data_IF_187606568493
#
_entry.id   IF_187606568493
#
_cell.length_a   1.000
_cell.length_b   1.000
_cell.length_c   1.000
_cell.angle_alpha   90.00
_cell.angle_beta   90.00
_cell.angle_gamma   90.00
#
_symmetry.space_group_name_H-M   'P 1'
#
loop_
_entity.id
_entity.type
_entity.pdbx_description
1 polymer ?
#
# COMPACT_ATOMS: atom_id res chain seq x y z
N UNK A 1 13.56 -5.43 15.81
CA UNK A 1 12.08 -4.79 15.92
C UNK A 1 11.48 -4.98 16.23
N UNK A 2 10.43 -4.99 17.72
CA UNK A 2 9.25 -5.43 17.95
C UNK A 2 7.78 -5.08 17.73
N UNK A 3 6.42 -5.91 17.79
CA UNK A 3 5.35 -5.52 17.69
C UNK A 3 4.77 -4.58 15.97
N UNK A 4 5.77 -4.80 15.19
CA UNK A 4 5.24 -4.41 13.98
C UNK A 4 2.99 -4.97 13.64
N UNK A 5 2.56 -4.34 13.78
CA UNK A 5 1.05 -4.06 13.05
C UNK A 5 0.68 -4.37 12.29
N UNK A 6 0.69 -5.91 12.09
CA UNK A 6 0.70 -6.89 11.02
C UNK A 6 1.52 -6.73 9.80
N UNK A 7 2.35 -7.01 9.71
CA UNK A 7 2.85 -6.78 8.44
C UNK A 7 3.07 -7.86 7.16
N UNK A 8 2.16 -6.63 6.33
CA UNK A 8 1.81 -7.61 5.19
C UNK A 8 2.77 -7.33 3.82
N UNK A 9 3.75 -6.62 3.53
CA UNK A 9 4.41 -6.19 2.53
C UNK A 9 6.00 -6.04 2.96
N UNK A 10 6.54 -6.39 2.09
CA UNK A 10 8.34 -6.27 2.96
C UNK A 10 8.43 -5.55 1.17
N UNK A 11 9.74 -4.78 1.08
CA UNK A 11 10.46 -4.53 -0.16
C UNK A 11 11.84 -4.30 -0.25
N UNK A 12 13.19 -4.43 -0.21
CA UNK A 12 14.47 -3.88 -0.32
C UNK A 12 14.35 -2.92 -0.87
N UNK A 13 15.42 -1.80 -0.21
CA UNK A 13 15.54 -0.95 -0.94
C UNK A 13 16.50 -0.91 -2.58
N UNK A 14 16.85 -0.15 -3.53
CA UNK A 14 17.77 -0.26 -4.52
C UNK A 14 19.12 -0.23 -4.31
N UNK A 15 19.39 0.31 -3.06
CA UNK A 15 21.01 0.09 -2.14
C UNK A 15 21.27 -1.01 -1.07
N UNK A 16 20.17 -1.94 -1.06
CA UNK A 16 20.01 -3.13 -0.16
C UNK A 16 20.68 -2.57 1.19
N UNK A 17 20.63 -1.23 1.50
CA UNK A 17 20.80 -0.83 2.89
C UNK A 17 19.81 -1.22 3.92
N UNK A 18 18.38 -1.15 3.94
CA UNK A 18 17.09 -1.08 4.45
C UNK A 18 16.06 -1.69 3.95
N UNK A 19 15.16 -2.08 4.44
CA UNK A 19 13.84 -2.92 4.23
C UNK A 19 12.65 -1.90 4.42
N UNK A 20 11.88 -1.97 3.49
CA UNK A 20 10.60 -1.13 3.71
C UNK A 20 9.39 -2.40 4.40
N UNK A 21 8.47 -1.73 5.18
CA UNK A 21 7.52 -2.63 5.80
C UNK A 21 6.40 -2.14 5.70
N UNK A 22 5.43 -2.62 4.54
CA UNK A 22 3.50 -2.05 5.37
C UNK A 22 3.15 -2.65 6.74
N UNK A 23 2.54 -1.95 7.54
CA UNK A 23 1.79 -1.72 8.76
C UNK A 23 0.67 -1.83 8.72
N UNK A 24 -0.55 -2.85 8.08
CA UNK A 24 -1.59 -2.57 7.87
C UNK A 24 -2.46 -2.13 8.98
N UNK A 25 -1.93 -2.30 10.07
CA UNK A 25 -2.91 -1.94 11.50
C UNK A 25 -2.74 -0.35 11.72
N UNK A 26 -1.34 -0.28 10.98
CA UNK A 26 -1.03 1.35 11.29
C UNK A 26 -1.57 2.59 9.97
N UNK A 27 -1.48 1.68 9.18
CA UNK A 27 -1.90 2.60 7.92
C UNK A 27 -0.60 3.61 7.18
N UNK A 28 0.50 2.85 7.78
CA UNK A 28 2.21 3.11 7.40
C UNK A 28 3.41 2.37 6.79
N UNK A 29 4.36 3.02 6.30
CA UNK A 29 5.07 2.42 5.77
C UNK A 29 6.38 2.50 7.05
N UNK A 30 7.24 1.35 7.37
CA UNK A 30 8.19 1.99 8.05
C UNK A 30 9.62 0.94 7.07
N UNK A 31 10.98 2.19 7.09
CA UNK A 31 12.10 1.90 7.01
C UNK A 31 12.84 1.29 8.03
N UNK A 32 13.19 -0.44 7.56
CA UNK A 32 14.14 -0.71 8.83
C UNK A 32 15.55 -1.18 8.09
N UNK A 33 16.75 -0.28 8.48
CA UNK A 33 18.50 -0.77 8.09
C UNK A 33 18.51 -1.77 8.43
N UNK A 34 19.19 -2.62 7.39
CA UNK A 34 19.42 -3.95 7.97
C UNK A 34 21.16 -3.45 7.34
N UNK A 35 21.89 -2.72 6.90
CA UNK A 35 23.21 -2.63 6.61
C UNK A 35 23.79 -1.04 6.98
N UNK A 36 24.56 -0.97 7.04
CA UNK A 36 25.67 0.43 7.01
C UNK A 36 25.43 1.34 9.00
N UNK A 37 25.92 2.15 8.23
CA UNK A 37 26.01 3.02 9.97
C UNK A 37 24.59 3.06 11.11
N UNK A 38 23.78 2.91 10.43
CA UNK A 38 22.58 3.19 10.77
C UNK A 38 21.81 1.65 11.14
N UNK A 39 22.84 0.85 10.83
CA UNK A 39 22.03 -0.68 10.80
C UNK A 39 21.17 -1.12 12.23
N UNK A 40 20.26 -1.86 12.44
CA UNK A 40 19.67 -1.68 13.73
C UNK A 40 18.01 -1.10 14.09
N UNK A 41 18.52 0.31 13.11
CA UNK A 41 17.91 1.78 13.92
C UNK A 41 16.29 1.26 12.28
N UNK A 42 15.23 2.10 12.88
CA UNK A 42 13.92 2.63 11.72
C UNK A 42 13.47 3.73 11.92
N UNK A 43 13.07 4.01 11.21
CA UNK A 43 12.18 4.86 10.41
C UNK A 43 10.53 5.02 10.39
N UNK A 44 10.06 6.24 10.02
CA UNK A 44 8.70 6.15 9.75
C UNK A 44 9.20 6.48 8.15
N UNK A 45 8.45 5.49 7.05
CA UNK A 45 9.23 6.05 5.63
C UNK A 45 7.90 6.34 5.09
N UNK A 46 6.49 6.73 5.08
CA UNK A 46 5.28 7.03 4.87
C UNK A 46 3.69 6.71 5.65
N UNK A 47 3.47 7.76 5.95
CA UNK A 47 2.59 8.25 6.41
C UNK A 47 0.84 8.13 6.13
N UNK A 48 -0.02 7.39 7.48
CA UNK A 48 -1.78 8.23 6.90
C UNK A 48 -1.99 7.65 5.29
N UNK A 49 -0.94 6.45 4.99
CA UNK A 49 -1.74 5.81 3.59
C UNK A 49 -3.73 5.88 3.47
N UNK A 50 -3.52 6.74 2.06
CA UNK A 50 -5.64 6.54 1.85
C UNK A 50 -6.07 4.99 2.10
N UNK A 51 -5.35 4.02 2.06
CA UNK A 51 -6.02 2.28 2.23
C UNK A 51 -5.15 1.72 3.07
N UNK A 52 -5.25 0.59 3.16
CA UNK A 52 -5.39 -0.64 3.52
C UNK A 52 -4.39 -1.26 2.76
N UNK A 53 -2.87 -1.09 3.74
CA UNK A 53 -1.53 -1.41 2.86
C UNK A 53 -1.95 -2.99 2.71
N UNK A 54 -1.00 -3.62 1.66
CA UNK A 54 -1.02 -4.90 2.02
C UNK A 54 0.39 -4.92 1.18
N UNK A 55 1.13 -5.84 0.23
CA UNK A 55 1.97 -5.60 -0.60
C UNK A 55 2.72 -4.57 -1.03
N UNK A 56 3.98 -4.77 -0.39
CA UNK A 56 5.02 -3.31 -1.48
C UNK A 56 6.10 -3.97 -2.20
N UNK A 57 6.49 -3.86 -3.00
CA UNK A 57 7.57 -3.93 -4.02
C UNK A 57 8.25 -2.72 -4.62
N UNK A 58 9.46 -2.77 -4.82
CA UNK A 58 10.20 -2.03 -5.72
C UNK A 58 10.76 -2.78 -7.26
N UNK A 59 10.43 -1.49 -8.09
CA UNK A 59 11.12 -1.43 -9.20
C UNK A 59 12.54 -1.66 -9.70
N UNK A 60 13.09 -1.57 -8.25
CA UNK A 60 15.05 -1.48 -8.56
C UNK A 60 15.58 -0.51 -8.68
N UNK A 61 14.56 0.56 -8.94
CA UNK A 61 15.14 1.91 -9.33
C UNK A 61 15.28 3.03 -8.94
N UNK A 62 13.56 3.43 -8.60
CA UNK A 62 13.58 4.56 -8.54
C UNK A 62 12.15 4.91 -7.60
N UNK A 63 10.80 3.03 -7.73
CA UNK A 63 9.74 3.79 -7.38
C UNK A 63 9.31 2.13 -6.63
N UNK A 64 8.84 2.59 -5.53
CA UNK A 64 8.23 0.77 -4.43
C UNK A 64 6.53 1.39 -5.04
N UNK A 65 5.91 0.12 -5.66
CA UNK A 65 4.96 0.43 -5.17
C UNK A 65 3.83 -0.68 -4.20
N UNK A 66 3.31 -0.10 -3.95
CA UNK A 66 2.17 -0.75 -2.74
C UNK A 66 0.72 -0.82 -3.34
N UNK A 67 0.43 -1.78 -3.23
CA UNK A 67 -0.97 -2.51 -3.09
C UNK A 67 -1.78 -2.01 -2.14
N UNK A 68 -2.99 -1.39 -1.75
CA UNK A 68 -4.29 -0.92 -1.37
C UNK A 68 -4.80 -2.07 -1.29
N UNK A 69 -5.45 -2.83 -0.21
CA UNK A 69 -6.50 -3.81 -0.13
C UNK A 69 -8.22 -3.43 -0.43
N UNK A 70 -8.14 -1.90 0.19
CA UNK A 70 -9.05 -1.41 0.11
C UNK A 70 -9.35 0.03 0.34
N UNK A 71 -9.93 1.16 0.16
CA UNK A 71 -9.77 2.22 0.64
C UNK A 71 -10.08 2.32 2.20
N UNK A 72 -9.17 3.50 2.93
CA UNK A 72 -9.77 3.88 4.63
C UNK A 72 -11.05 4.27 5.11
N UNK A 73 -11.64 3.14 5.54
CA UNK A 73 -12.85 3.61 6.36
C UNK A 73 -12.73 4.26 7.18
N UNK A 74 -13.50 5.92 6.74
CA UNK A 74 -13.63 6.75 8.15
C UNK A 74 -14.55 6.18 9.44
N UNK A 75 -15.34 4.96 8.71
CA UNK A 75 -16.38 4.51 9.76
C UNK A 75 -15.85 3.61 10.90
N UNK A 76 -14.82 2.86 9.94
CA UNK A 76 -14.01 1.38 10.93
C UNK A 76 -12.90 2.56 11.64
N UNK A 77 -12.38 3.60 11.42
CA UNK A 77 -10.96 4.59 12.27
C UNK A 77 -11.77 4.93 12.93
N UNK A 78 -13.16 5.44 13.04
CA UNK A 78 -13.79 6.39 14.24
C UNK A 78 -14.17 4.95 15.03
N UNK A 79 -14.77 3.95 14.66
CA UNK A 79 -15.13 2.87 15.72
C UNK A 79 -12.96 2.15 16.69
N UNK A 80 -12.37 2.34 15.87
CA UNK A 80 -11.30 2.52 16.37
C UNK A 80 -10.95 1.97 18.45
N UNK A 81 -11.82 3.14 18.16
CA UNK A 81 -11.55 3.25 19.91
C UNK A 81 -12.35 3.10 20.66
N UNK A 82 -13.09 2.19 19.62
CA UNK A 82 -14.54 1.41 20.95
C UNK A 82 -14.30 -0.26 20.21
N UNK A 83 -13.31 -0.85 21.00
CA UNK A 83 -13.52 -2.22 20.38
C UNK A 83 -14.84 -3.16 20.41
N UNK A 84 -15.34 -2.95 21.21
CA UNK A 84 -17.08 -3.68 20.98
C UNK A 84 -17.74 -3.34 20.37
N UNK A 85 -18.06 -2.09 19.71
CA UNK A 85 -18.46 -1.65 18.84
C UNK A 85 -18.49 -2.19 17.52
N UNK A 86 -17.11 -2.09 17.18
CA UNK A 86 -15.77 -2.86 15.90
C UNK A 86 -16.54 -4.68 15.99
N UNK A 87 -16.76 -5.15 17.51
CA UNK A 87 -16.78 -6.23 17.34
C UNK A 87 -18.70 -6.85 16.85
N UNK A 88 -19.27 -5.78 17.08
CA UNK A 88 -21.16 -6.25 16.92
C UNK A 88 -21.02 -5.57 15.40
N UNK A 89 -20.22 -4.93 15.09
CA UNK A 89 -20.25 -4.60 13.42
C UNK A 89 -20.12 -5.95 12.80
N UNK A 90 -19.18 -6.42 12.73
CA UNK A 90 -18.57 -7.72 12.53
C UNK A 90 -19.54 -8.94 12.79
N UNK A 91 -20.38 -8.92 13.65
CA UNK A 91 -21.56 -9.74 13.73
C UNK A 91 -22.60 -9.64 13.03
N UNK A 92 -23.29 -8.27 12.77
CA UNK A 92 -24.56 -8.06 11.87
C UNK A 92 -24.39 -9.72 10.77
N UNK A 93 -25.40 -9.82 9.73
CA UNK A 93 -25.67 -10.53 9.16
C UNK A 93 -24.94 -10.07 7.30
N UNK A 94 -24.30 -10.83 6.91
CA UNK A 94 -22.99 -10.25 5.81
C UNK A 94 -23.87 -9.32 4.67
N UNK A 95 -25.12 -9.00 4.21
CA UNK A 95 -25.79 -8.20 3.73
C UNK A 95 -26.08 -6.91 4.27
N UNK A 96 -25.61 -6.73 5.84
CA UNK A 96 -25.66 -5.43 6.54
C UNK A 96 -24.01 -5.27 6.97
N UNK A 97 -23.13 -5.81 7.12
CA UNK A 97 -21.84 -5.41 7.08
C UNK A 97 -21.18 -4.73 6.41
N UNK A 98 -20.48 -3.87 6.89
CA UNK A 98 -19.86 -2.54 5.87
C UNK A 98 -18.97 -3.43 4.60
N UNK A 99 -19.34 -3.96 3.68
CA UNK A 99 -18.46 -4.55 2.30
C UNK A 99 -17.48 -3.72 1.92
N UNK A 100 -16.37 -4.64 1.76
CA UNK A 100 -14.69 -3.25 1.17
C UNK A 100 -15.83 -2.95 -0.16
N UNK A 101 -15.24 -1.76 -0.30
CA UNK A 101 -15.57 -0.95 -2.23
C UNK A 101 -15.13 -1.43 -2.65
N UNK A 102 -15.52 -2.02 -3.87
CA UNK A 102 -15.23 -2.61 -5.07
C UNK A 102 -14.24 -1.22 -5.66
N UNK A 103 -12.75 -1.72 -5.46
CA UNK A 103 -11.68 -0.17 -5.73
C UNK A 103 -10.57 -0.79 -5.89
N UNK A 104 -9.92 -0.88 -6.76
CA UNK A 104 -8.98 -1.27 -7.23
C UNK A 104 -7.77 -0.02 -6.95
N UNK A 105 -7.12 -0.30 -6.09
CA UNK A 105 -5.83 0.96 -5.56
C UNK A 105 -4.56 0.60 -5.11
N UNK A 106 -3.51 1.26 -6.20
CA UNK A 106 -1.96 1.04 -5.99
C UNK A 106 -1.71 2.74 -5.60
N UNK A 107 -0.69 2.95 -4.76
CA UNK A 107 0.44 3.70 -5.23
C UNK A 107 1.91 3.71 -5.59
N UNK A 108 2.90 4.79 -6.01
CA UNK A 108 3.61 4.59 -6.47
C UNK A 108 4.76 5.57 -5.24
N UNK A 109 5.70 5.25 -5.09
CA UNK A 109 5.89 6.44 -4.09
C UNK A 109 7.50 6.51 -4.70
N UNK A 110 7.91 7.71 -4.74
CA UNK A 110 9.99 7.32 -4.76
C UNK A 110 10.75 7.21 -3.82
N UNK A 111 12.30 7.02 -3.95
CA UNK A 111 12.90 6.94 -2.89
C UNK A 111 12.75 7.29 -1.48
N UNK A 112 12.37 8.53 -1.80
CA UNK A 112 12.59 9.79 -0.01
C UNK A 112 10.48 9.58 0.07
N UNK A 113 9.72 8.63 -0.21
CA UNK A 113 8.20 8.37 -0.07
C UNK A 113 7.49 9.71 -0.40
N UNK A 114 7.81 10.12 -1.42
CA UNK A 114 6.91 11.10 -2.54
C UNK A 114 5.87 10.73 -3.21
N UNK A 115 5.09 10.34 -3.34
CA UNK A 115 4.03 10.19 -3.99
C UNK A 115 3.76 10.40 -5.80
N UNK A 116 4.49 9.68 -6.24
CA UNK A 116 4.93 9.41 -7.64
C UNK A 116 3.52 8.41 -8.52
N UNK A 117 2.49 7.72 -8.16
CA UNK A 117 1.48 7.30 -8.72
C UNK A 117 0.14 7.30 -7.67
N UNK A 118 -0.67 7.72 -8.14
CA UNK A 118 -2.25 7.82 -7.18
C UNK A 118 -3.21 6.41 -8.36
N UNK A 119 -2.78 5.47 -8.57
CA UNK A 119 -3.86 4.88 -9.72
C UNK A 119 -4.90 3.72 -8.61
N UNK A 120 -6.40 4.35 -9.02
CA UNK A 120 -7.61 3.83 -8.75
C UNK A 120 -8.51 4.05 -9.88
N UNK A 121 -9.10 2.71 -9.15
CA UNK A 121 -10.41 2.48 -10.56
C UNK A 121 -11.47 1.97 -9.17
N UNK A 122 -12.41 2.74 -9.51
CA UNK A 122 -13.95 2.59 -8.57
C UNK A 122 -14.76 2.25 -9.45
N UNK A 123 -15.52 1.10 -9.05
CA UNK A 123 -16.93 0.50 -10.03
C UNK A 123 -16.67 -1.10 -9.75
N UNK A 124 -17.96 -1.65 -10.04
CA UNK A 124 -18.04 -3.04 -10.12
C UNK A 124 -16.95 -3.75 -11.23
N UNK A 125 -16.70 -3.58 -12.32
CA UNK A 125 -16.01 -3.85 -13.28
C UNK A 125 -14.47 -3.51 -13.04
N UNK A 126 -14.29 -3.35 -11.69
CA UNK A 126 -12.54 -2.93 -11.32
C UNK A 126 -11.90 -4.25 -10.77
N UNK A 127 -10.70 -4.16 -11.26
CA UNK A 127 -9.43 -5.16 -10.60
C UNK A 127 -9.63 -5.23 -9.00
N UNK A 128 -10.70 -5.75 -8.10
CA UNK A 128 -9.98 -5.43 -6.83
C UNK A 128 -10.40 -6.77 -6.06
N UNK A 129 -10.13 -7.12 -4.47
CA UNK A 129 -8.95 -6.37 -4.17
C UNK A 129 -8.03 -6.34 -4.71
N UNK A 130 -6.54 -5.41 -4.56
CA UNK A 130 -5.38 -5.61 -5.13
C UNK A 130 -4.27 -5.94 -3.72
N UNK A 131 -3.93 -7.07 -3.72
CA UNK A 131 -2.64 -7.39 -2.79
C UNK A 131 -1.48 -7.26 -2.95
N UNK A 132 -0.79 -7.49 -4.43
CA UNK A 132 0.00 -7.38 -5.04
C UNK A 132 0.36 -6.92 -6.02
N UNK A 133 1.15 -5.72 -6.29
CA UNK A 133 1.82 -4.68 -7.26
C UNK A 133 3.17 -5.25 -7.86
N UNK A 134 3.65 -5.74 -9.09
CA UNK A 134 4.97 -5.38 -9.55
C UNK A 134 4.76 -5.41 -10.80
N UNK A 135 6.41 -4.32 -10.88
CA UNK A 135 6.70 -4.07 -12.18
C UNK A 135 7.62 -4.40 -12.89
N UNK A 136 7.99 -5.10 -14.13
CA UNK A 136 8.32 -5.20 -14.70
C UNK A 136 8.30 -5.45 -16.65
N UNK A 137 9.53 -4.57 -17.43
CA UNK A 137 9.16 -4.22 -18.33
C UNK A 137 8.29 -2.86 -19.23
N UNK A 138 8.05 -2.18 -18.23
CA UNK A 138 7.73 -0.75 -18.49
C UNK A 138 5.68 -1.46 -18.07
N UNK A 139 5.23 -2.55 -17.64
CA UNK A 139 4.25 -2.81 -17.13
C UNK A 139 4.06 -3.12 -15.74
N UNK A 140 2.77 -3.05 -15.59
CA UNK A 140 2.46 -3.37 -13.72
C UNK A 140 1.32 -4.19 -14.03
N UNK A 141 2.09 -5.31 -13.27
CA UNK A 141 1.35 -6.79 -12.90
C UNK A 141 0.38 -6.51 -11.17
N UNK A 142 -1.04 -6.71 -11.79
CA UNK A 142 -1.60 -6.63 -10.17
C UNK A 142 -1.75 -7.70 -10.10
N UNK A 143 -1.74 -8.16 -8.80
CA UNK A 143 -2.67 -9.45 -8.19
C UNK A 143 -3.32 -9.75 -7.41
N UNK A 144 -4.79 -10.18 -6.61
CA UNK A 144 -5.40 -10.18 -6.34
C UNK A 144 -6.08 -11.72 -5.87
N UNK A 145 -6.35 -11.65 -4.78
CA UNK A 145 -6.78 -12.58 -3.81
C UNK A 145 -8.53 -13.22 -4.38
N UNK A 146 -8.96 -12.55 -4.80
CA UNK A 146 -10.43 -13.25 -5.54
C UNK A 146 -10.48 -13.57 -6.84
N UNK A 147 -9.71 -12.81 -7.16
CA UNK A 147 -9.65 -12.47 -9.05
C UNK A 147 -8.99 -13.82 -9.81
N UNK A 148 -9.55 -14.67 -10.36
CA UNK A 148 -8.85 -15.99 -10.97
C UNK A 148 -7.93 -15.41 -11.84
N UNK A 149 -7.53 -14.58 -12.58
CA UNK A 149 -6.43 -14.01 -12.93
C UNK A 149 -5.68 -12.79 -12.64
N UNK A 150 -4.36 -11.93 -12.76
CA UNK A 150 -3.65 -11.00 -12.52
C UNK A 150 -4.02 -10.14 -13.77
N UNK A 151 -4.29 -8.92 -13.43
CA UNK A 151 -4.35 -7.32 -14.30
C UNK A 151 -3.46 -7.25 -14.64
N UNK A 152 -3.22 -6.64 -16.25
CA UNK A 152 -2.25 -6.04 -16.62
C UNK A 152 -2.01 -4.83 -17.41
N UNK A 153 -1.19 -3.57 -16.98
CA UNK A 153 -1.41 -2.25 -17.43
C UNK A 153 0.37 -2.06 -18.12
N UNK A 154 -0.05 -0.89 -18.40
CA UNK A 154 1.28 -0.02 -19.03
C UNK A 154 1.25 1.00 -17.80
N UNK A 155 3.05 1.19 -17.43
CA UNK A 155 3.59 2.30 -15.91
C UNK A 155 2.98 3.33 -16.70
N UNK A 156 1.79 4.12 -15.95
CA UNK A 156 2.08 5.59 -16.11
C UNK A 156 2.53 6.59 -16.25
N UNK A 157 2.43 7.88 -16.55
CA UNK A 157 3.62 8.69 -16.55
C UNK A 157 3.25 9.34 -15.26
N UNK A 158 4.59 9.39 -13.94
CA UNK A 158 4.60 9.97 -13.12
C UNK A 158 3.90 11.20 -12.68
N UNK A 159 3.11 11.28 -11.66
CA UNK A 159 2.52 12.87 -11.05
C UNK A 159 3.92 13.70 -11.41
N UNK A 160 3.06 15.44 -11.69
CA UNK A 160 4.63 16.58 -11.36
C UNK A 160 4.94 16.22 -10.31
N UNK A 161 6.04 16.09 -9.80
CA UNK A 161 6.33 16.38 -8.34
C UNK A 161 7.37 18.08 -8.39
N UNK A 162 6.29 18.87 -7.66
CA UNK A 162 6.49 19.89 -7.57
C UNK A 162 7.91 20.27 -7.55
N UNK A 163 9.03 20.58 -7.93
CA UNK A 163 10.55 20.49 -7.76
C UNK A 163 11.14 21.04 -9.28
N UNK A 164 10.53 20.38 -10.41
CA UNK A 164 11.51 21.18 -11.81
C UNK A 164 10.35 22.32 -12.39
N UNK A 165 11.13 23.30 -12.11
CA UNK A 165 10.55 24.75 -12.64
C UNK A 165 11.30 24.74 -14.24
N UNK A 166 10.38 24.52 -15.08
CA UNK A 166 10.91 24.95 -16.90
C UNK A 166 11.70 26.06 -16.63
N UNK A 167 12.92 25.73 -16.94
CA UNK A 167 13.56 27.28 -17.13
C UNK A 167 13.83 26.81 -18.81
#
# INVERSE_FOLDING_TARGET
LDGLQFANGVAVTPDQQSVLVTQTGSYNIVRYWVAGERAGEHELFFDNLPGIPDGISSNGKDTYWVALFAPRNALLDALSGWPWLRKLAFRLPLWLQPQPAAHAFVLGLSLDGEVTHNLHHVGADSFHPITSVEEANGRLYLGSLTQPAFAVMDVPTPLAINGESDD
#
